data_IF_236848600066
#
_entry.id   IF_236848600066
#
_cell.length_a   1.000
_cell.length_b   1.000
_cell.length_c   1.000
_cell.angle_alpha   90.00
_cell.angle_beta   90.00
_cell.angle_gamma   90.00
#
_symmetry.space_group_name_H-M   'P 1'
#
loop_
_entity.id
_entity.type
_entity.pdbx_description
1 polymer ?
2 non-polymer ?
3 non-polymer ?
4 non-polymer ?
5 non-polymer ?
6 non-polymer ?
7 water ?
#
# COMPACT_ATOMS: atom_id res chain seq x y z
N UNK A 21 -10.32 24.16 0.32
CA UNK A 21 -10.10 23.28 -0.85
C UNK A 21 -10.52 21.84 -0.45
N UNK A 22 -11.83 21.50 -0.36
CA UNK A 22 -12.21 20.03 -0.32
C UNK A 22 -12.47 19.38 -1.69
N UNK A 23 -12.29 18.07 -1.76
CA UNK A 23 -12.41 17.39 -3.03
C UNK A 23 -13.84 17.36 -3.52
N UNK A 24 -13.98 17.44 -4.83
CA UNK A 24 -15.26 17.27 -5.53
C UNK A 24 -15.80 15.87 -5.32
N UNK A 25 -14.92 14.90 -5.51
CA UNK A 25 -15.28 13.50 -5.35
C UNK A 25 -14.76 12.91 -4.05
N UNK A 26 -15.52 12.02 -3.46
CA UNK A 26 -15.14 11.43 -2.19
C UNK A 26 -13.85 10.64 -2.27
N UNK A 27 -13.12 10.66 -1.18
CA UNK A 27 -11.88 9.88 -1.01
C UNK A 27 -12.25 8.54 -0.42
N UNK A 28 -11.69 7.48 -1.03
CA UNK A 28 -11.88 6.12 -0.59
C UNK A 28 -10.48 5.60 -0.27
N UNK A 29 -10.21 5.40 1.03
CA UNK A 29 -8.95 4.74 1.50
C UNK A 29 -9.07 3.28 1.30
N UNK A 30 -8.08 2.63 0.69
CA UNK A 30 -8.21 1.23 0.33
C UNK A 30 -6.97 0.46 0.89
N UNK A 31 -7.24 -0.61 1.58
CA UNK A 31 -6.25 -1.54 1.99
C UNK A 31 -6.72 -2.98 1.91
N UNK A 32 -5.80 -3.91 2.03
CA UNK A 32 -6.09 -5.31 1.81
C UNK A 32 -5.98 -6.19 3.05
N UNK A 33 -6.21 -5.61 4.22
CA UNK A 33 -6.23 -6.39 5.43
C UNK A 33 -7.55 -6.24 6.15
N UNK A 34 -8.60 -6.70 5.55
CA UNK A 34 -9.91 -6.70 6.17
C UNK A 34 -9.83 -7.48 7.47
N UNK A 35 -10.47 -6.97 8.49
CA UNK A 35 -10.38 -7.52 9.84
C UNK A 35 -9.37 -6.77 10.70
N UNK A 36 -8.55 -5.88 10.11
CA UNK A 36 -7.47 -5.22 10.87
C UNK A 36 -8.06 -4.48 12.05
N UNK A 37 -9.05 -3.64 11.80
CA UNK A 37 -9.50 -2.76 12.86
C UNK A 37 -10.17 -3.57 13.97
N UNK A 38 -10.78 -4.68 13.59
CA UNK A 38 -11.47 -5.55 14.55
C UNK A 38 -10.46 -6.31 15.42
N UNK A 39 -9.41 -6.84 14.80
CA UNK A 39 -8.37 -7.61 15.48
C UNK A 39 -7.37 -6.74 16.22
N UNK A 40 -6.96 -5.64 15.64
CA UNK A 40 -5.85 -4.86 16.15
C UNK A 40 -6.36 -3.81 17.15
N UNK A 41 -7.54 -3.28 16.85
CA UNK A 41 -8.23 -2.30 17.70
C UNK A 41 -8.23 -0.83 17.26
N UNK A 42 -7.63 -0.47 16.13
CA UNK A 42 -7.55 0.89 15.60
C UNK A 42 -7.37 0.80 14.06
N UNK A 43 -7.59 1.93 13.38
CA UNK A 43 -7.61 1.87 11.89
C UNK A 43 -6.22 1.61 11.26
N UNK A 44 -6.24 0.89 10.13
CA UNK A 44 -5.05 0.67 9.33
C UNK A 44 -4.37 1.99 8.86
N UNK A 45 -5.17 2.94 8.39
CA UNK A 45 -4.69 4.21 7.99
C UNK A 45 -4.70 5.08 9.21
N UNK A 46 -3.69 4.94 10.04
CA UNK A 46 -3.83 5.44 11.43
C UNK A 46 -3.88 7.00 11.49
N UNK A 47 -4.98 7.53 12.01
CA UNK A 47 -5.17 8.95 12.10
C UNK A 47 -5.57 9.69 10.85
N UNK A 48 -5.64 9.00 9.70
CA UNK A 48 -5.74 9.63 8.36
C UNK A 48 -7.16 10.09 7.96
N UNK A 49 -8.15 9.21 8.13
CA UNK A 49 -9.49 9.56 7.76
C UNK A 49 -9.94 10.75 8.62
N UNK A 50 -9.58 10.71 9.91
CA UNK A 50 -9.89 11.86 10.84
C UNK A 50 -9.32 13.20 10.34
N UNK A 51 -8.04 13.19 10.01
CA UNK A 51 -7.42 14.44 9.53
C UNK A 51 -8.02 14.89 8.22
N UNK A 52 -8.32 13.96 7.31
CA UNK A 52 -8.96 14.35 6.03
C UNK A 52 -10.35 14.88 6.24
N UNK A 53 -11.12 14.27 7.13
CA UNK A 53 -12.46 14.81 7.39
C UNK A 53 -12.40 16.21 8.11
N UNK A 54 -11.40 16.44 8.98
CA UNK A 54 -11.23 17.77 9.69
C UNK A 54 -11.05 18.81 8.63
N UNK A 55 -10.50 18.42 7.47
CA UNK A 55 -10.24 19.30 6.36
C UNK A 55 -11.37 19.44 5.36
N UNK A 56 -12.52 18.81 5.60
CA UNK A 56 -13.76 19.05 4.85
C UNK A 56 -14.03 18.01 3.74
N UNK A 57 -13.16 17.00 3.57
CA UNK A 57 -13.32 15.99 2.52
C UNK A 57 -14.26 14.90 2.98
N UNK A 58 -15.01 14.36 2.03
CA UNK A 58 -15.79 13.14 2.27
C UNK A 58 -14.85 11.93 2.21
N UNK A 59 -14.85 11.07 3.24
CA UNK A 59 -13.87 9.96 3.37
C UNK A 59 -14.60 8.65 3.77
N UNK A 60 -14.28 7.61 3.03
CA UNK A 60 -14.69 6.19 3.21
C UNK A 60 -13.49 5.32 3.33
N UNK A 61 -13.66 4.17 3.97
CA UNK A 61 -12.56 3.21 4.01
C UNK A 61 -13.04 1.84 3.56
N UNK A 62 -12.37 1.27 2.56
CA UNK A 62 -12.65 -0.03 2.03
C UNK A 62 -11.60 -0.98 2.50
N UNK A 63 -12.00 -1.93 3.33
CA UNK A 63 -11.05 -2.93 3.86
C UNK A 63 -11.26 -4.21 3.06
N UNK A 64 -10.32 -4.66 2.26
CA UNK A 64 -10.56 -5.78 1.39
C UNK A 64 -9.84 -7.06 1.91
N UNK A 65 -10.30 -8.23 1.46
CA UNK A 65 -9.72 -9.48 1.92
C UNK A 65 -8.25 -9.70 1.65
N UNK A 66 -7.44 -10.02 2.66
CA UNK A 66 -5.97 -10.34 2.46
C UNK A 66 -5.74 -11.62 1.68
N UNK A 67 -6.63 -12.58 1.87
CA UNK A 67 -6.38 -13.97 1.42
C UNK A 67 -6.93 -14.30 0.03
N UNK A 68 -7.30 -13.28 -0.70
CA UNK A 68 -7.86 -13.43 -2.02
C UNK A 68 -6.92 -12.88 -3.10
N UNK A 69 -7.29 -13.09 -4.35
CA UNK A 69 -6.54 -12.63 -5.46
C UNK A 69 -6.71 -11.10 -5.56
N UNK A 70 -5.83 -10.48 -6.31
CA UNK A 70 -6.03 -9.06 -6.61
C UNK A 70 -7.36 -8.77 -7.34
N UNK A 71 -7.70 -9.65 -8.30
CA UNK A 71 -8.93 -9.50 -9.08
C UNK A 71 -10.18 -9.55 -8.16
N UNK A 72 -10.18 -10.50 -7.23
CA UNK A 72 -11.30 -10.67 -6.32
C UNK A 72 -11.38 -9.45 -5.37
N UNK A 73 -10.23 -8.94 -4.88
CA UNK A 73 -10.27 -7.70 -4.09
C UNK A 73 -10.84 -6.54 -4.93
N UNK A 74 -10.47 -6.48 -6.22
CA UNK A 74 -11.00 -5.44 -7.12
C UNK A 74 -12.51 -5.56 -7.29
N UNK A 75 -13.03 -6.78 -7.39
CA UNK A 75 -14.47 -6.97 -7.44
C UNK A 75 -15.17 -6.57 -6.13
N UNK A 76 -14.56 -6.87 -5.00
CA UNK A 76 -15.10 -6.44 -3.67
C UNK A 76 -15.11 -4.89 -3.66
N UNK A 77 -14.03 -4.31 -4.15
CA UNK A 77 -13.93 -2.85 -4.13
C UNK A 77 -15.03 -2.21 -4.99
N UNK A 78 -15.30 -2.79 -6.16
CA UNK A 78 -16.35 -2.24 -7.01
C UNK A 78 -17.67 -2.32 -6.33
N UNK A 79 -17.96 -3.43 -5.67
CA UNK A 79 -19.23 -3.52 -4.96
C UNK A 79 -19.33 -2.46 -3.89
N UNK A 80 -18.24 -2.19 -3.18
CA UNK A 80 -18.16 -1.11 -2.17
C UNK A 80 -18.44 0.29 -2.76
N UNK A 81 -17.82 0.63 -3.86
CA UNK A 81 -17.93 1.93 -4.51
C UNK A 81 -19.33 2.13 -5.11
N UNK A 82 -19.84 1.09 -5.80
CA UNK A 82 -21.22 1.20 -6.40
C UNK A 82 -22.20 1.59 -5.36
N UNK A 83 -21.99 1.00 -4.18
CA UNK A 83 -22.82 1.24 -3.04
C UNK A 83 -22.75 2.70 -2.50
N UNK A 84 -21.55 3.25 -2.28
CA UNK A 84 -21.41 4.62 -1.87
C UNK A 84 -21.76 5.69 -2.96
N UNK A 85 -21.53 5.36 -4.25
CA UNK A 85 -21.94 6.28 -5.32
C UNK A 85 -23.45 6.44 -5.42
N UNK A 86 -24.21 5.40 -5.09
CA UNK A 86 -25.65 5.49 -5.07
C UNK A 86 -26.09 6.55 -4.04
N UNK A 87 -25.39 6.61 -2.92
CA UNK A 87 -25.78 7.53 -1.87
C UNK A 87 -25.17 8.94 -2.01
N UNK A 88 -23.92 9.09 -2.47
CA UNK A 88 -23.29 10.44 -2.49
C UNK A 88 -23.82 11.23 -3.71
N UNK A 89 -24.43 10.49 -4.66
CA UNK A 89 -24.81 10.93 -6.03
C UNK A 89 -23.66 11.69 -6.70
N UNK A 90 -22.41 11.29 -6.40
CA UNK A 90 -21.20 11.97 -6.96
C UNK A 90 -20.55 11.41 -8.18
N UNK A 91 -21.04 10.33 -8.76
CA UNK A 91 -20.47 9.84 -9.99
C UNK A 91 -19.13 9.14 -9.85
N UNK A 92 -18.10 9.81 -9.26
CA UNK A 92 -16.78 9.24 -9.13
C UNK A 92 -16.21 9.29 -7.73
N UNK A 93 -15.17 8.52 -7.54
CA UNK A 93 -14.32 8.45 -6.34
C UNK A 93 -12.85 8.68 -6.61
N UNK A 94 -12.16 9.21 -5.60
CA UNK A 94 -10.72 9.30 -5.58
C UNK A 94 -10.21 8.19 -4.66
N UNK A 95 -9.44 7.28 -5.21
CA UNK A 95 -8.97 6.18 -4.39
C UNK A 95 -7.57 6.55 -3.86
N UNK A 96 -7.32 6.23 -2.62
CA UNK A 96 -5.98 6.28 -2.05
C UNK A 96 -5.73 4.87 -1.43
N UNK A 97 -4.81 4.16 -2.06
CA UNK A 97 -4.51 2.82 -1.63
C UNK A 97 -3.12 2.61 -1.12
N UNK A 98 -2.92 1.67 -0.19
CA UNK A 98 -1.59 1.37 0.24
C UNK A 98 -1.33 -0.11 -0.02
N UNK A 99 -0.07 -0.43 -0.28
CA UNK A 99 0.37 -1.86 -0.37
C UNK A 99 -0.39 -2.61 -1.42
N UNK A 100 -1.19 -3.65 -1.07
CA UNK A 100 -2.04 -4.32 -2.09
C UNK A 100 -3.21 -3.51 -2.56
N UNK A 101 -3.56 -2.47 -1.77
CA UNK A 101 -4.75 -1.69 -2.12
C UNK A 101 -4.78 -1.13 -3.53
N UNK A 102 -3.65 -0.58 -4.03
CA UNK A 102 -3.66 0.03 -5.35
C UNK A 102 -3.99 -0.96 -6.46
N UNK A 103 -3.66 -2.24 -6.27
CA UNK A 103 -3.96 -3.22 -7.33
C UNK A 103 -5.49 -3.33 -7.46
N UNK A 104 -6.22 -3.42 -6.33
CA UNK A 104 -7.69 -3.45 -6.39
C UNK A 104 -8.22 -2.16 -7.00
N UNK A 105 -7.64 -1.00 -6.64
CA UNK A 105 -8.05 0.26 -7.23
C UNK A 105 -7.83 0.28 -8.76
N UNK A 106 -6.72 -0.25 -9.19
CA UNK A 106 -6.37 -0.34 -10.61
C UNK A 106 -7.40 -1.22 -11.36
N UNK A 107 -7.86 -2.29 -10.72
CA UNK A 107 -8.88 -3.14 -11.28
C UNK A 107 -10.13 -2.28 -11.52
N UNK A 108 -10.57 -1.51 -10.53
CA UNK A 108 -11.83 -0.79 -10.66
C UNK A 108 -11.64 0.29 -11.75
N UNK A 109 -10.52 0.98 -11.67
CA UNK A 109 -10.24 2.05 -12.68
C UNK A 109 -10.17 1.51 -14.13
N UNK A 110 -9.56 0.35 -14.32
CA UNK A 110 -9.51 -0.27 -15.63
C UNK A 110 -10.85 -0.71 -16.19
N UNK A 111 -11.66 -1.27 -15.46
CA UNK A 111 -13.01 -1.71 -15.69
C UNK A 111 -14.16 -0.71 -15.73
N UNK A 112 -14.04 0.24 -14.78
CA UNK A 112 -15.09 1.20 -14.59
C UNK A 112 -14.56 2.63 -14.50
N UNK A 113 -13.92 3.08 -15.55
CA UNK A 113 -13.17 4.32 -15.53
C UNK A 113 -14.07 5.50 -15.28
N UNK A 114 -15.28 5.45 -15.78
CA UNK A 114 -16.21 6.57 -15.57
C UNK A 114 -16.63 6.80 -14.10
N UNK A 115 -16.33 5.85 -13.21
CA UNK A 115 -16.65 5.91 -11.82
C UNK A 115 -15.43 6.28 -10.94
N UNK A 116 -14.26 6.45 -11.59
CA UNK A 116 -13.03 6.67 -10.85
C UNK A 116 -12.37 7.99 -11.29
N UNK A 117 -12.27 8.94 -10.41
CA UNK A 117 -11.58 10.19 -10.73
C UNK A 117 -10.06 10.07 -10.67
N UNK A 118 -9.58 9.31 -9.73
CA UNK A 118 -8.15 9.12 -9.51
C UNK A 118 -7.85 7.85 -8.70
N UNK A 119 -6.63 7.39 -8.90
CA UNK A 119 -5.99 6.33 -8.16
C UNK A 119 -4.67 6.89 -7.72
N UNK A 120 -4.50 6.97 -6.40
CA UNK A 120 -3.27 7.29 -5.78
C UNK A 120 -2.70 6.07 -5.06
N UNK A 121 -1.51 5.63 -5.46
CA UNK A 121 -0.86 4.41 -4.93
C UNK A 121 0.23 4.87 -3.95
N UNK A 122 0.14 4.44 -2.70
CA UNK A 122 1.14 4.72 -1.68
C UNK A 122 1.88 3.39 -1.36
N UNK A 123 3.13 3.36 -1.72
CA UNK A 123 3.96 2.17 -1.54
C UNK A 123 3.23 0.95 -2.04
N UNK A 124 2.66 1.07 -3.24
CA UNK A 124 1.90 -0.02 -3.83
C UNK A 124 2.81 -1.11 -4.33
N UNK A 125 2.32 -2.37 -4.31
CA UNK A 125 3.09 -3.48 -4.85
C UNK A 125 2.78 -3.57 -6.35
N UNK A 126 3.10 -2.53 -7.08
CA UNK A 126 2.69 -2.45 -8.47
C UNK A 126 3.43 -3.40 -9.47
N UNK A 127 4.61 -3.80 -9.10
CA UNK A 127 5.33 -4.83 -9.84
C UNK A 127 5.82 -5.99 -9.01
N UNK A 128 5.27 -6.18 -7.84
CA UNK A 128 5.64 -7.28 -7.02
C UNK A 128 6.60 -7.00 -5.91
N UNK A 129 6.59 -7.89 -4.95
CA UNK A 129 7.39 -7.77 -3.70
C UNK A 129 8.49 -8.87 -3.74
N UNK A 130 9.73 -8.45 -3.66
CA UNK A 130 10.83 -9.41 -3.54
C UNK A 130 10.74 -10.28 -2.28
N UNK A 131 10.12 -9.75 -1.23
CA UNK A 131 10.00 -10.51 0.00
C UNK A 131 8.91 -11.57 -0.13
N UNK A 132 7.86 -11.24 -0.88
CA UNK A 132 6.83 -12.23 -1.15
C UNK A 132 7.38 -13.41 -1.97
N UNK A 133 8.23 -13.05 -2.93
CA UNK A 133 8.96 -14.01 -3.77
C UNK A 133 9.81 -14.89 -2.91
N UNK A 134 10.60 -14.30 -2.01
CA UNK A 134 11.43 -15.05 -1.09
C UNK A 134 10.64 -15.98 -0.13
N UNK A 135 9.55 -15.49 0.43
CA UNK A 135 8.71 -16.33 1.30
C UNK A 135 8.16 -17.53 0.54
N UNK A 136 7.76 -17.29 -0.71
CA UNK A 136 7.27 -18.42 -1.53
C UNK A 136 8.36 -19.52 -1.68
N UNK A 137 9.60 -19.08 -1.93
CA UNK A 137 10.72 -20.04 -2.15
C UNK A 137 10.94 -20.88 -0.87
N UNK A 138 10.75 -20.23 0.28
CA UNK A 138 10.89 -20.85 1.59
C UNK A 138 9.83 -21.93 1.84
N UNK A 139 8.58 -21.60 1.58
CA UNK A 139 7.47 -22.53 1.68
C UNK A 139 7.60 -23.69 0.70
N UNK A 140 8.24 -23.43 -0.44
CA UNK A 140 8.54 -24.52 -1.42
C UNK A 140 9.80 -25.37 -1.10
N UNK A 141 10.50 -24.97 -0.04
CA UNK A 141 11.68 -25.66 0.48
C UNK A 141 12.78 -25.66 -0.59
N UNK A 142 12.90 -24.53 -1.31
CA UNK A 142 14.06 -24.29 -2.18
C UNK A 142 15.32 -24.21 -1.33
N UNK A 143 16.49 -24.38 -1.93
CA UNK A 143 17.70 -24.20 -1.13
C UNK A 143 18.03 -22.71 -0.96
N UNK A 144 17.58 -22.21 0.16
CA UNK A 144 17.82 -20.85 0.67
C UNK A 144 18.72 -20.99 1.89
N UNK A 145 19.79 -20.19 1.98
CA UNK A 145 20.62 -20.22 3.19
C UNK A 145 19.77 -20.01 4.46
N UNK A 146 20.02 -20.82 5.49
CA UNK A 146 19.15 -20.81 6.67
C UNK A 146 19.07 -19.38 7.30
N UNK A 147 20.17 -18.63 7.24
CA UNK A 147 20.17 -17.28 7.92
C UNK A 147 19.12 -16.37 7.27
N UNK A 148 18.93 -16.54 5.98
CA UNK A 148 17.90 -15.82 5.25
C UNK A 148 16.52 -16.34 5.68
N UNK A 149 16.36 -17.66 5.74
CA UNK A 149 15.08 -18.24 6.18
C UNK A 149 14.68 -17.70 7.55
N UNK A 150 15.62 -17.63 8.48
CA UNK A 150 15.29 -17.17 9.83
C UNK A 150 14.91 -15.67 9.85
N UNK A 151 15.64 -14.89 9.05
CA UNK A 151 15.36 -13.45 8.99
C UNK A 151 13.92 -13.22 8.54
N UNK A 152 13.46 -13.93 7.51
CA UNK A 152 12.14 -13.78 7.00
C UNK A 152 11.10 -14.25 8.00
N UNK A 153 11.31 -15.45 8.55
CA UNK A 153 10.38 -16.05 9.47
C UNK A 153 10.24 -15.24 10.72
N UNK A 154 11.36 -14.78 11.25
CA UNK A 154 11.34 -14.01 12.47
C UNK A 154 10.69 -12.63 12.25
N UNK A 155 10.99 -11.98 11.12
CA UNK A 155 10.37 -10.65 10.81
C UNK A 155 8.86 -10.79 10.71
N UNK A 156 8.36 -11.84 10.02
CA UNK A 156 6.93 -12.04 9.86
C UNK A 156 6.26 -12.39 11.18
N UNK A 157 6.94 -13.18 11.98
CA UNK A 157 6.39 -13.53 13.30
C UNK A 157 6.31 -12.32 14.20
N UNK A 158 7.34 -11.48 14.13
CA UNK A 158 7.36 -10.23 14.88
C UNK A 158 6.25 -9.32 14.37
N UNK A 159 6.09 -9.20 13.04
CA UNK A 159 5.00 -8.29 12.54
C UNK A 159 3.63 -8.84 13.00
N UNK A 160 3.38 -10.11 12.69
CA UNK A 160 2.09 -10.73 12.94
C UNK A 160 1.72 -10.70 14.43
N UNK A 161 2.71 -10.89 15.29
CA UNK A 161 2.56 -10.85 16.75
C UNK A 161 2.28 -9.44 17.27
N UNK A 162 3.01 -8.47 16.72
CA UNK A 162 2.80 -7.06 17.08
C UNK A 162 1.32 -6.65 16.87
N UNK A 163 0.76 -6.99 15.70
CA UNK A 163 -0.65 -6.63 15.34
C UNK A 163 -1.74 -7.54 16.00
N UNK A 164 -1.55 -8.87 15.98
CA UNK A 164 -2.62 -9.85 16.30
C UNK A 164 -2.47 -10.60 17.65
N UNK A 165 -1.27 -10.56 18.24
CA UNK A 165 -1.00 -11.20 19.52
C UNK A 165 -0.42 -12.60 19.40
N UNK A 166 -0.29 -13.11 18.19
CA UNK A 166 0.17 -14.48 17.95
C UNK A 166 1.15 -14.42 16.85
N UNK A 167 2.19 -15.24 16.89
CA UNK A 167 3.13 -15.20 15.77
C UNK A 167 2.59 -15.86 14.43
N UNK A 168 1.56 -16.69 14.55
CA UNK A 168 0.93 -17.42 13.44
C UNK A 168 1.69 -18.67 13.02
N UNK A 169 1.08 -19.53 12.20
CA UNK A 169 1.80 -20.58 11.44
C UNK A 169 2.49 -19.93 10.25
N UNK A 170 3.75 -20.30 9.94
CA UNK A 170 4.24 -19.66 8.69
C UNK A 170 3.45 -19.98 7.39
N UNK A 171 2.64 -21.00 7.39
CA UNK A 171 1.71 -21.21 6.31
C UNK A 171 0.49 -20.26 6.50
N UNK A 172 0.49 -19.45 7.55
CA UNK A 172 -0.59 -18.43 7.80
C UNK A 172 -0.61 -17.32 6.76
N UNK A 173 0.59 -16.97 6.30
CA UNK A 173 0.86 -15.82 5.50
C UNK A 173 0.85 -16.10 4.02
N UNK A 174 0.82 -17.37 3.66
CA UNK A 174 0.91 -17.79 2.29
C UNK A 174 -0.23 -17.32 1.49
N UNK A 175 -1.40 -17.48 2.03
CA UNK A 175 -2.54 -17.16 1.28
C UNK A 175 -2.47 -15.66 0.99
N UNK A 176 -2.01 -14.87 1.95
CA UNK A 176 -1.82 -13.44 1.74
C UNK A 176 -0.71 -12.99 0.79
N UNK A 177 0.46 -13.57 0.89
CA UNK A 177 1.61 -13.02 0.18
C UNK A 177 1.65 -13.49 -1.25
N UNK A 178 0.98 -14.61 -1.52
CA UNK A 178 0.93 -15.13 -2.89
C UNK A 178 0.55 -14.04 -3.95
N UNK A 179 -0.50 -13.30 -3.69
CA UNK A 179 -0.97 -12.29 -4.66
C UNK A 179 -0.03 -11.07 -4.81
N UNK A 180 0.98 -10.95 -3.94
CA UNK A 180 2.03 -9.93 -4.03
C UNK A 180 3.37 -10.39 -4.69
N UNK A 181 3.47 -11.63 -5.14
CA UNK A 181 4.69 -12.05 -5.81
C UNK A 181 4.92 -11.38 -7.17
N UNK A 182 6.15 -11.39 -7.68
CA UNK A 182 6.44 -10.79 -8.95
C UNK A 182 5.62 -11.54 -10.01
N UNK A 183 5.56 -12.89 -9.89
CA UNK A 183 4.73 -13.72 -10.80
C UNK A 183 3.28 -13.24 -10.91
N UNK A 184 2.61 -13.18 -9.78
CA UNK A 184 1.16 -12.93 -9.77
C UNK A 184 0.82 -11.42 -10.07
N UNK A 185 1.70 -10.49 -9.68
CA UNK A 185 1.49 -9.08 -10.02
C UNK A 185 1.79 -8.88 -11.53
N UNK A 186 2.76 -9.61 -12.06
CA UNK A 186 3.04 -9.53 -13.49
C UNK A 186 1.80 -9.92 -14.27
N UNK A 187 1.14 -11.01 -13.86
CA UNK A 187 -0.07 -11.52 -14.51
C UNK A 187 -1.25 -10.55 -14.44
N UNK A 188 -1.38 -9.95 -13.28
CA UNK A 188 -2.30 -8.84 -13.08
C UNK A 188 -2.00 -7.67 -14.02
N UNK A 189 -0.72 -7.28 -14.06
CA UNK A 189 -0.27 -6.17 -14.87
C UNK A 189 -0.48 -6.35 -16.39
N UNK A 190 -0.37 -7.59 -16.89
CA UNK A 190 -0.70 -7.88 -18.27
C UNK A 190 -2.14 -7.65 -18.62
N UNK A 191 -3.06 -7.86 -17.68
CA UNK A 191 -4.49 -7.68 -17.89
C UNK A 191 -4.92 -6.21 -17.70
N UNK A 192 -4.25 -5.54 -16.77
CA UNK A 192 -4.60 -4.17 -16.31
C UNK A 192 -3.34 -3.27 -16.41
N UNK A 193 -2.84 -3.02 -17.63
CA UNK A 193 -1.56 -2.33 -17.76
C UNK A 193 -1.62 -0.79 -17.58
N UNK A 194 -2.80 -0.29 -17.30
CA UNK A 194 -3.06 1.14 -17.40
C UNK A 194 -2.17 1.88 -16.42
N UNK A 195 -1.51 2.92 -16.89
CA UNK A 195 -0.67 3.77 -16.09
C UNK A 195 0.67 3.15 -15.57
N UNK A 196 1.04 1.97 -16.01
CA UNK A 196 2.28 1.35 -15.58
C UNK A 196 3.51 2.01 -16.23
N UNK A 197 4.64 2.11 -15.57
CA UNK A 197 5.83 2.60 -16.22
C UNK A 197 6.12 1.84 -17.54
N UNK A 198 6.47 2.61 -18.53
CA UNK A 198 7.03 2.05 -19.73
C UNK A 198 8.48 1.63 -19.48
N UNK A 199 9.32 2.54 -18.98
CA UNK A 199 10.73 2.20 -18.74
C UNK A 199 10.88 1.55 -17.39
N UNK A 200 11.74 0.52 -17.30
CA UNK A 200 12.22 0.20 -15.97
C UNK A 200 12.33 1.48 -15.09
N UNK A 201 11.72 1.44 -13.92
CA UNK A 201 11.74 2.58 -12.98
C UNK A 201 11.31 3.97 -13.48
N UNK A 202 10.41 4.01 -14.44
CA UNK A 202 9.98 5.28 -14.98
C UNK A 202 8.71 5.76 -14.34
N UNK A 203 8.00 6.63 -15.06
CA UNK A 203 6.61 6.97 -14.67
C UNK A 203 5.66 6.47 -15.73
N UNK A 204 4.41 6.31 -15.33
CA UNK A 204 3.30 6.08 -16.23
C UNK A 204 2.63 7.38 -16.63
N UNK A 205 1.70 7.26 -17.57
CA UNK A 205 0.86 8.34 -18.00
C UNK A 205 0.03 8.76 -16.79
N UNK A 206 -0.12 10.06 -16.59
CA UNK A 206 -0.93 10.61 -15.51
C UNK A 206 -2.39 10.29 -15.73
N UNK A 207 -2.85 10.30 -16.98
CA UNK A 207 -4.28 10.16 -17.24
C UNK A 207 -4.47 9.03 -18.22
N UNK A 208 -5.29 8.05 -17.86
CA UNK A 208 -5.66 6.98 -18.75
C UNK A 208 -7.15 6.74 -18.72
N UNK A 209 -7.80 6.94 -19.89
CA UNK A 209 -9.24 6.76 -20.00
C UNK A 209 -9.96 7.70 -19.01
N UNK A 210 -9.45 8.92 -18.88
CA UNK A 210 -10.01 9.90 -17.98
C UNK A 210 -9.62 9.79 -16.52
N UNK A 211 -8.95 8.71 -16.13
CA UNK A 211 -8.59 8.49 -14.74
C UNK A 211 -7.18 8.99 -14.50
N UNK A 212 -7.02 9.82 -13.47
CA UNK A 212 -5.71 10.32 -13.05
C UNK A 212 -5.02 9.32 -12.13
N UNK A 213 -3.72 9.11 -12.36
CA UNK A 213 -2.97 8.16 -11.57
C UNK A 213 -1.76 8.86 -10.95
N UNK A 214 -1.52 8.62 -9.67
CA UNK A 214 -0.43 9.22 -8.94
C UNK A 214 0.24 8.17 -8.07
N UNK A 215 1.53 8.38 -7.78
CA UNK A 215 2.22 7.49 -6.84
C UNK A 215 3.16 8.19 -5.86
N UNK A 216 3.19 7.59 -4.67
CA UNK A 216 4.03 7.96 -3.59
C UNK A 216 4.83 6.69 -3.21
N UNK A 217 5.98 6.90 -2.64
CA UNK A 217 6.73 5.73 -2.12
C UNK A 217 7.70 6.22 -1.09
N UNK A 218 8.50 5.30 -0.61
CA UNK A 218 9.52 5.60 0.35
C UNK A 218 10.53 4.45 0.30
N UNK A 219 11.68 4.68 0.93
CA UNK A 219 12.68 3.65 1.12
C UNK A 219 13.53 3.93 2.34
N UNK A 220 14.01 2.86 2.93
CA UNK A 220 14.78 2.92 4.17
C UNK A 220 16.17 3.50 3.84
N UNK A 221 16.60 4.43 4.64
CA UNK A 221 17.81 5.16 4.38
C UNK A 221 18.51 5.31 5.73
N UNK A 222 19.80 5.22 5.78
CA UNK A 222 20.44 5.67 7.02
C UNK A 222 20.86 7.12 6.88
N UNK A 223 20.06 7.99 7.49
CA UNK A 223 20.43 9.41 7.75
C UNK A 223 20.63 9.70 9.29
N UNK A 224 20.75 10.98 9.65
CA UNK A 224 21.18 11.38 11.00
C UNK A 224 20.09 11.51 12.09
N UNK A 225 20.41 11.00 13.28
CA UNK A 225 19.77 11.34 14.59
C UNK A 225 18.27 10.94 14.63
N UNK A 226 17.79 10.18 13.65
CA UNK A 226 16.52 9.44 13.83
C UNK A 226 16.93 8.19 14.58
N UNK A 227 16.05 7.22 14.71
CA UNK A 227 14.75 7.21 14.08
C UNK A 227 13.60 7.72 14.96
N UNK A 228 13.93 8.10 16.20
CA UNK A 228 12.98 8.55 17.24
C UNK A 228 11.83 7.54 17.50
N UNK A 229 10.58 7.89 17.20
CA UNK A 229 9.41 7.04 17.50
C UNK A 229 9.58 5.59 17.09
N UNK A 230 10.11 5.40 15.90
CA UNK A 230 10.25 4.10 15.37
C UNK A 230 11.16 3.14 16.19
N UNK A 231 12.00 3.69 17.06
CA UNK A 231 12.82 2.84 17.92
C UNK A 231 11.95 1.97 18.84
N UNK A 232 10.72 2.36 19.09
CA UNK A 232 9.78 1.62 19.95
C UNK A 232 8.83 0.66 19.12
N UNK A 233 8.95 0.66 17.79
CA UNK A 233 8.02 -0.03 16.92
C UNK A 233 8.68 -1.32 16.43
N UNK A 234 8.25 -2.47 17.00
CA UNK A 234 8.86 -3.75 16.52
C UNK A 234 8.74 -3.99 15.03
N UNK A 235 7.75 -3.40 14.36
CA UNK A 235 7.66 -3.63 12.94
C UNK A 235 8.80 -2.97 12.20
N UNK A 236 9.38 -1.89 12.75
CA UNK A 236 10.40 -1.14 12.05
C UNK A 236 11.68 -1.98 12.08
N UNK A 237 11.98 -2.61 13.22
CA UNK A 237 13.13 -3.50 13.28
C UNK A 237 13.00 -4.69 12.26
N UNK A 238 11.80 -5.23 12.15
CA UNK A 238 11.52 -6.26 11.15
C UNK A 238 11.75 -5.72 9.74
N UNK A 239 11.20 -4.55 9.42
CA UNK A 239 11.44 -3.96 8.11
C UNK A 239 12.92 -3.71 7.82
N UNK A 240 13.67 -3.27 8.82
CA UNK A 240 15.11 -3.02 8.64
C UNK A 240 15.88 -4.33 8.29
N UNK A 241 15.46 -5.45 8.85
CA UNK A 241 16.04 -6.75 8.56
C UNK A 241 15.65 -7.19 7.15
N UNK A 242 14.33 -7.16 6.87
CA UNK A 242 13.87 -7.46 5.54
C UNK A 242 14.53 -6.63 4.43
N UNK A 243 14.76 -5.34 4.69
CA UNK A 243 15.41 -4.39 3.77
C UNK A 243 16.72 -4.94 3.17
N UNK A 244 17.46 -5.71 3.99
CA UNK A 244 18.80 -6.24 3.63
C UNK A 244 18.71 -7.44 2.69
N UNK A 245 17.52 -7.99 2.50
CA UNK A 245 17.31 -9.22 1.68
C UNK A 245 16.99 -8.98 0.23
N UNK A 246 16.86 -7.73 -0.19
CA UNK A 246 16.45 -7.41 -1.57
C UNK A 246 17.61 -7.22 -2.51
N UNK A 247 17.45 -7.53 -3.79
CA UNK A 247 18.45 -7.10 -4.82
C UNK A 247 18.32 -5.59 -5.10
N UNK A 248 17.09 -5.05 -5.00
CA UNK A 248 16.87 -3.60 -5.12
C UNK A 248 17.18 -2.96 -3.78
N UNK A 249 18.30 -2.24 -3.71
CA UNK A 249 18.81 -1.73 -2.43
C UNK A 249 17.95 -0.63 -1.79
N UNK A 250 17.23 0.11 -2.64
CA UNK A 250 16.22 1.07 -2.20
C UNK A 250 14.87 0.39 -2.16
N UNK A 251 14.46 0.11 -0.94
CA UNK A 251 13.16 -0.49 -0.67
C UNK A 251 12.64 -0.12 0.71
N UNK A 252 11.37 -0.41 0.92
CA UNK A 252 10.72 -0.03 2.20
C UNK A 252 10.56 -1.19 3.22
N UNK A 253 11.23 -2.31 2.92
CA UNK A 253 11.16 -3.51 3.72
C UNK A 253 10.28 -4.55 3.11
N UNK A 254 9.36 -4.13 2.37
CA UNK A 254 8.54 -5.04 1.65
C UNK A 254 8.48 -4.87 0.13
N UNK A 255 8.63 -3.75 -0.39
CA UNK A 255 8.50 -3.47 -1.79
C UNK A 255 9.66 -2.61 -2.20
N UNK A 256 10.27 -2.90 -3.35
CA UNK A 256 11.32 -2.09 -3.89
C UNK A 256 10.84 -0.79 -4.48
N UNK A 257 11.67 0.25 -4.37
CA UNK A 257 11.29 1.58 -4.80
C UNK A 257 10.66 1.56 -6.21
N UNK A 258 11.33 0.95 -7.18
CA UNK A 258 10.81 0.98 -8.59
C UNK A 258 9.52 0.19 -8.81
N UNK A 259 9.35 -0.87 -8.03
CA UNK A 259 8.15 -1.66 -8.07
C UNK A 259 6.88 -0.84 -7.66
N UNK A 260 7.05 0.22 -6.92
CA UNK A 260 5.91 1.07 -6.48
C UNK A 260 5.31 1.93 -7.57
N UNK A 261 6.05 2.17 -8.65
CA UNK A 261 5.67 3.14 -9.64
C UNK A 261 4.39 2.88 -10.38
N UNK A 262 3.53 3.91 -10.47
CA UNK A 262 2.25 3.84 -11.19
C UNK A 262 1.91 5.28 -11.47
N UNK A 263 1.59 5.62 -12.73
CA UNK A 263 1.19 6.95 -13.08
C UNK A 263 2.25 8.01 -12.79
N UNK A 264 1.78 9.21 -12.44
CA UNK A 264 2.64 10.35 -12.19
C UNK A 264 3.29 10.28 -10.80
N UNK A 265 4.60 10.27 -10.73
CA UNK A 265 5.26 10.33 -9.45
C UNK A 265 5.08 11.64 -8.71
N UNK A 266 4.67 11.57 -7.46
CA UNK A 266 4.71 12.71 -6.63
C UNK A 266 5.97 12.80 -5.81
N UNK A 267 6.10 11.90 -4.86
CA UNK A 267 7.31 11.83 -4.06
C UNK A 267 7.57 10.37 -3.64
N UNK A 268 8.80 9.87 -3.83
CA UNK A 268 9.08 8.52 -3.35
C UNK A 268 10.37 8.37 -2.55
N UNK A 269 10.88 9.48 -2.02
CA UNK A 269 12.14 9.40 -1.32
C UNK A 269 11.96 9.76 0.15
N UNK A 270 10.73 9.66 0.69
CA UNK A 270 10.59 9.64 2.12
C UNK A 270 11.49 8.52 2.78
N UNK A 271 12.10 8.85 3.91
CA UNK A 271 12.96 7.89 4.65
C UNK A 271 12.08 7.13 5.68
N UNK A 272 11.23 6.28 5.14
CA UNK A 272 10.13 5.61 5.89
C UNK A 272 10.06 4.20 5.42
N UNK A 273 9.64 3.31 6.33
CA UNK A 273 9.31 1.97 5.95
C UNK A 273 7.86 1.78 5.47
N UNK A 274 7.57 0.55 5.02
CA UNK A 274 6.24 0.24 4.44
C UNK A 274 5.07 0.59 5.35
N UNK A 275 5.18 0.26 6.61
CA UNK A 275 4.17 0.58 7.63
C UNK A 275 4.10 2.06 8.02
N UNK A 276 5.28 2.68 8.07
CA UNK A 276 5.36 4.07 8.41
C UNK A 276 4.48 4.91 7.46
N UNK A 277 4.33 4.48 6.19
CA UNK A 277 3.64 5.34 5.19
C UNK A 277 2.12 5.29 5.43
N UNK A 278 1.65 4.40 6.30
CA UNK A 278 0.27 4.45 6.80
C UNK A 278 0.25 4.85 8.29
N UNK A 279 1.31 5.47 8.75
CA UNK A 279 1.45 5.97 10.11
C UNK A 279 1.32 4.90 11.18
N UNK A 280 1.94 3.73 10.90
CA UNK A 280 1.89 2.63 11.84
C UNK A 280 3.27 2.31 12.34
N UNK A 281 3.39 1.63 13.48
CA UNK A 281 2.28 1.16 14.27
C UNK A 281 1.89 2.33 15.19
N UNK A 282 0.60 2.67 15.23
CA UNK A 282 0.09 3.65 16.21
C UNK A 282 0.88 4.97 16.21
N UNK A 283 1.21 5.47 15.02
CA UNK A 283 1.90 6.74 14.86
C UNK A 283 3.40 6.78 15.19
N UNK A 284 4.03 5.61 15.32
CA UNK A 284 5.45 5.48 15.54
C UNK A 284 6.08 5.44 14.17
N UNK A 285 6.74 6.54 13.80
CA UNK A 285 7.38 6.61 12.45
C UNK A 285 8.80 7.15 12.55
N UNK A 286 9.54 7.25 11.46
CA UNK A 286 10.87 7.78 11.57
C UNK A 286 11.01 9.27 11.55
N UNK A 287 11.99 9.77 12.31
CA UNK A 287 12.35 11.18 12.28
C UNK A 287 11.21 12.18 12.60
N UNK A 288 10.28 11.86 13.50
CA UNK A 288 9.13 12.73 13.81
C UNK A 288 8.48 13.27 12.52
N UNK A 289 8.41 12.44 11.50
CA UNK A 289 7.83 12.86 10.25
C UNK A 289 6.29 12.92 10.42
N UNK A 290 5.67 13.94 9.84
CA UNK A 290 4.21 14.02 9.91
C UNK A 290 3.62 13.35 8.71
N UNK A 291 3.33 12.07 8.86
CA UNK A 291 2.81 11.29 7.76
C UNK A 291 1.40 11.66 7.38
N UNK A 292 0.59 11.99 8.35
CA UNK A 292 -0.79 12.35 8.07
C UNK A 292 -0.83 13.56 7.11
N UNK A 293 0.10 14.52 7.31
CA UNK A 293 0.19 15.67 6.44
C UNK A 293 0.50 15.36 4.99
N UNK A 294 1.05 14.18 4.72
CA UNK A 294 1.25 13.76 3.33
C UNK A 294 -0.12 13.59 2.64
N UNK A 295 -1.04 12.96 3.37
CA UNK A 295 -2.38 12.66 2.88
C UNK A 295 -3.24 13.90 2.79
N UNK A 296 -3.19 14.79 3.78
CA UNK A 296 -4.00 15.99 3.76
C UNK A 296 -3.53 16.95 2.67
N UNK A 297 -2.21 17.06 2.45
CA UNK A 297 -1.70 17.90 1.36
C UNK A 297 -2.13 17.29 0.02
N UNK A 298 -2.03 15.97 -0.10
CA UNK A 298 -2.45 15.32 -1.35
C UNK A 298 -3.94 15.52 -1.67
N UNK A 299 -4.81 15.44 -0.67
CA UNK A 299 -6.23 15.77 -0.86
C UNK A 299 -6.47 17.13 -1.43
N UNK A 300 -5.76 18.12 -0.89
CA UNK A 300 -5.83 19.53 -1.40
C UNK A 300 -5.30 19.60 -2.85
N UNK A 301 -4.23 18.87 -3.14
CA UNK A 301 -3.75 18.78 -4.54
C UNK A 301 -4.84 18.20 -5.49
N UNK A 302 -5.49 17.12 -5.09
CA UNK A 302 -6.58 16.52 -5.88
C UNK A 302 -7.68 17.58 -6.11
N UNK A 303 -8.03 18.29 -5.04
CA UNK A 303 -9.08 19.29 -5.16
C UNK A 303 -8.66 20.39 -6.12
N UNK A 304 -7.37 20.65 -6.16
CA UNK A 304 -6.78 21.70 -7.00
C UNK A 304 -6.78 21.36 -8.48
N UNK A 305 -6.97 20.08 -8.79
CA UNK A 305 -7.13 19.55 -10.14
C UNK A 305 -8.61 19.29 -10.52
N UNK A 306 -9.51 19.81 -9.71
CA UNK A 306 -10.97 19.62 -9.84
C UNK A 306 -11.42 18.23 -9.73
N UNK A 307 -10.73 17.50 -8.86
CA UNK A 307 -11.17 16.18 -8.47
C UNK A 307 -11.67 16.28 -7.02
X LIG B 1 6.64 2.60 12.26
X LIG C 1 -9.14 -0.17 9.02
X LIG D 1 -3.05 10.60 16.34
X LIG D 1 -4.46 10.59 16.05
X LIG D 1 -2.23 10.51 15.06
X LIG D 1 -2.29 11.69 14.27
X LIG D 1 -0.78 10.24 15.48
X LIG D 1 0.15 10.35 14.40
X LIG E 1 -8.56 -13.05 10.82
X LIG E 1 -7.79 -13.32 9.65
X LIG E 1 -7.70 -12.07 8.77
X LIG E 1 -6.35 -11.63 8.76
X LIG E 1 -6.16 -9.25 9.16
X LIG E 1 -6.11 -10.36 8.13
X LIG E 1 -5.01 -9.32 10.02
X LIG E 1 -3.93 -8.54 12.02
X LIG E 1 -5.01 -8.27 10.99
X LIG E 1 -2.74 -8.97 11.39
X LIG E 1 -0.67 -8.50 10.16
X LIG E 1 -2.02 -7.94 10.68
X LIG E 1 -0.30 -7.97 8.86
X LIG E 1 1.70 -8.53 7.49
X LIG E 1 1.09 -7.69 8.61
X LIG E 1 3.06 -8.22 7.13
X LIG F 1 -5.96 -11.91 17.53
X LIG F 1 -5.85 -13.04 16.67
X LIG F 1 -7.03 -13.06 15.68
X LIG F 1 -6.69 -13.74 14.47
X LIG F 1 -5.82 -13.02 13.57
X LIG F 1 -4.64 -13.91 13.17
X LIG F 1 -3.83 -13.27 12.17
X LIG F 1 -3.58 -14.12 11.04
X LIG F 1 -2.25 -13.75 10.44
X LIG F 1 -2.42 -13.47 9.05
X LIG F 1 -1.20 -13.06 8.44
X LIG F 1 -1.42 -12.79 6.96
X LIG F 1 -1.65 -11.41 6.65
X LIG F 1 -0.49 -10.57 6.72
X LIG F 1 0.72 -11.07 5.90
X LIG F 1 1.27 -9.98 5.13
X LIG F 1 0.58 -9.81 3.89
X LIG F 1 0.50 -8.36 3.40
X LIG F 1 1.63 -7.58 3.80
X LIG F 1 1.48 -6.23 3.34
X LIG F 1 0.39 -5.50 4.13
X LIG F 1 0.85 -4.28 4.75
X LIG F 1 0.23 -4.10 6.04
X LIG F 1 0.34 -2.74 6.69
#
# INVERSE_FOLDING_TARGET
MGSSHHHHHHSSGLVPRGSHMSTKYPIVLVHGLAGFSEIVGFPYFYGIADALTQDGHQVFTASLSAFNSNEVRGKQLWQFVQTILQETQTKKVNFIGHSQGPLACRYVAANYPDSVASVTSINGVNHGSEIADLYRRIIRKDSIPEYIVEKVLNAFGTIISTFSGHRGDPQDAIAALESLTTEQVTEFNNKYPQALPKTPCGEGDEIVNGVHYYCFGSYIQELIAGENGNLLDPTHAAMRVLNTLFTEKQNDGLVGRCSMRLGKLIKDDYAQDHFDMVNQVAGLVSYNENIVAIYTLHAKYLASKQL
CA CA
CL CL
GOL C1 O1 C2 O2 C3 O3
1PE OH2 C12 C22 OH3 C13 C23 OH4 C14 C24 OH5 C15 C25 OH6 C16 C26 OH7
PE4 O1 C1 C2 O2 C3 C4 O3 C5 C6 O4 C7 C8 O5 C9 C10 O6 C11 C12 O7 C13 C14 O8 C15 C16
#
